data_IF_915658817304
#
_entry.id   IF_915658817304
#
_cell.length_a   1.000
_cell.length_b   1.000
_cell.length_c   1.000
_cell.angle_alpha   90.00
_cell.angle_beta   90.00
_cell.angle_gamma   90.00
#
_symmetry.space_group_name_H-M   'P 1'
#
loop_
_entity.id
_entity.type
_entity.pdbx_description
1 polymer ?
#
# COMPACT_ATOMS: atom_id res chain seq x y z
N UNK A 1 -6.47 -5.41 6.95
CA UNK A 1 -7.13 -4.56 7.80
C UNK A 1 -8.06 -3.66 6.52
N UNK A 2 -7.59 -2.75 6.02
CA UNK A 2 -8.23 -1.77 4.89
C UNK A 2 -8.94 -2.72 4.31
N UNK A 3 -8.31 -3.87 3.54
CA UNK A 3 -9.32 -4.77 2.75
C UNK A 3 -10.48 -5.16 3.40
N UNK A 4 -10.45 -5.79 4.46
CA UNK A 4 -11.54 -6.17 5.17
C UNK A 4 -12.28 -5.02 5.78
N UNK A 5 -11.73 -3.82 5.99
CA UNK A 5 -12.72 -3.08 6.57
C UNK A 5 -13.80 -3.00 5.48
N UNK A 6 -13.08 -2.72 3.75
CA UNK A 6 -13.97 -2.45 2.93
C UNK A 6 -14.97 -3.65 2.52
N UNK A 7 -14.75 -4.95 3.20
CA UNK A 7 -15.44 -6.09 2.64
C UNK A 7 -14.83 -6.55 1.10
N UNK A 8 -13.52 -6.03 1.31
CA UNK A 8 -13.03 -6.81 -0.34
C UNK A 8 -12.19 -7.98 0.17
N UNK A 9 -11.94 -9.01 -0.70
CA UNK A 9 -11.29 -9.84 -0.81
C UNK A 9 -10.46 -10.27 -2.06
N UNK A 10 -9.56 -10.28 -2.03
CA UNK A 10 -8.54 -9.80 -3.17
C UNK A 10 -7.11 -11.26 -3.43
N UNK A 11 -7.18 -12.08 -4.18
CA UNK A 11 -6.24 -12.65 -4.77
C UNK A 11 -4.89 -12.11 -3.99
N UNK A 12 -4.15 -13.24 -3.16
CA UNK A 12 -2.61 -12.78 -2.53
C UNK A 12 -1.77 -13.77 -2.98
N UNK A 13 -0.19 -13.10 -3.44
CA UNK A 13 0.65 -14.20 -3.42
C UNK A 13 1.64 -13.97 -2.52
N UNK A 14 1.92 -15.01 -1.64
CA UNK A 14 3.27 -14.82 -0.53
C UNK A 14 4.55 -15.05 -1.08
N UNK A 15 5.68 -14.04 -0.55
CA UNK A 15 6.82 -14.51 -1.49
C UNK A 15 7.27 -14.26 0.20
N UNK A 16 8.41 -15.10 -0.17
CA UNK A 16 9.52 -15.52 1.58
C UNK A 16 10.52 -14.36 1.26
N UNK A 17 10.12 -13.36 2.02
CA UNK A 17 11.32 -12.13 2.04
C UNK A 17 12.11 -12.38 3.37
N UNK A 18 12.33 -13.60 3.62
CA UNK A 18 13.49 -13.66 4.73
C UNK A 18 14.88 -14.47 3.07
N UNK A 19 14.04 -15.33 1.91
CA UNK A 19 14.81 -15.96 1.11
C UNK A 19 15.08 -14.33 -0.41
N UNK A 20 14.33 -13.23 0.19
CA UNK A 20 14.75 -12.12 -0.41
C UNK A 20 14.04 -12.16 -2.11
N UNK A 21 12.86 -12.37 -2.24
CA UNK A 21 12.37 -12.96 -3.76
C UNK A 21 11.41 -11.33 -3.38
N UNK A 22 10.92 -10.65 -2.99
CA UNK A 22 10.80 -8.86 -3.08
C UNK A 22 12.09 -8.31 -4.03
N UNK A 23 13.34 -8.90 -3.66
CA UNK A 23 14.12 -7.96 -4.45
C UNK A 23 14.77 -8.88 -5.35
N UNK A 24 14.40 -9.61 -6.05
CA UNK A 24 15.07 -10.27 -7.63
C UNK A 24 14.01 -10.42 -8.54
N UNK A 25 14.06 -10.88 -9.74
CA UNK A 25 13.28 -11.29 -10.95
C UNK A 25 12.35 -12.29 -10.12
N UNK A 26 10.90 -12.47 -10.20
CA UNK A 26 10.02 -12.03 -11.19
C UNK A 26 9.88 -10.41 -10.08
N UNK A 27 9.72 -10.58 -9.33
CA UNK A 27 9.33 -9.62 -8.53
C UNK A 27 9.31 -8.50 -9.03
N UNK A 28 10.86 -7.98 -8.85
CA UNK A 28 11.28 -6.49 -9.27
C UNK A 28 11.08 -6.07 -10.76
N UNK A 29 10.89 -7.03 -11.89
CA UNK A 29 10.44 -6.90 -13.32
C UNK A 29 8.88 -6.14 -12.72
N UNK A 30 7.96 -6.28 -12.10
CA UNK A 30 6.66 -5.83 -11.37
C UNK A 30 7.09 -4.82 -10.90
N UNK A 31 7.56 -4.71 -9.68
CA UNK A 31 7.93 -3.54 -8.52
C UNK A 31 9.39 -3.37 -8.22
N UNK A 32 10.32 -2.50 -9.44
CA UNK A 32 11.16 -2.03 -8.91
C UNK A 32 12.04 -1.96 -8.22
N UNK A 33 11.05 -1.31 -6.87
CA UNK A 33 12.12 -0.74 -5.91
C UNK A 33 12.05 -1.77 -4.92
N UNK A 34 10.95 -3.38 -5.13
CA UNK A 34 11.32 -4.54 -4.07
C UNK A 34 10.11 -4.38 -3.37
N UNK A 35 9.36 -3.00 -2.78
CA UNK A 35 8.82 -2.88 -1.31
C UNK A 35 7.51 -3.57 -1.49
N UNK A 36 6.80 -4.58 -0.85
CA UNK A 36 5.85 -4.60 -0.65
C UNK A 36 4.75 -4.03 0.22
N UNK A 37 3.32 -4.12 0.03
CA UNK A 37 2.33 -4.87 -0.69
C UNK A 37 2.50 -3.53 -2.37
N UNK A 38 2.26 -4.83 -3.71
CA UNK A 38 2.35 -4.13 -4.65
C UNK A 38 0.56 -4.73 -5.23
N UNK A 39 -0.01 -4.01 -5.86
CA UNK A 39 -1.42 -4.32 -6.32
C UNK A 39 -1.59 -4.68 -8.09
N UNK A 40 -1.90 -5.66 -8.40
CA UNK A 40 -1.63 -5.82 -9.76
C UNK A 40 -2.93 -5.81 -10.28
N UNK A 41 -3.30 -4.80 -11.27
CA UNK A 41 -4.59 -5.27 -12.11
C UNK A 41 -4.65 -5.65 -13.19
N UNK A 42 -5.73 -6.21 -13.92
CA UNK A 42 -6.21 -7.08 -14.36
C UNK A 42 -5.57 -6.91 -15.88
N UNK A 43 -5.25 -5.59 -16.33
CA UNK A 43 -4.46 -4.84 -17.55
C UNK A 43 -3.02 -5.21 -17.43
N UNK A 44 -2.59 -5.51 -16.18
CA UNK A 44 -0.83 -5.91 -15.81
C UNK A 44 -0.92 -4.27 -15.23
N UNK A 45 -1.16 -3.40 -15.11
CA UNK A 45 -0.68 -2.25 -14.35
C UNK A 45 -0.58 -2.60 -13.24
N UNK A 46 1.20 -2.39 -12.40
CA UNK A 46 0.82 -2.37 -10.83
C UNK A 46 1.01 -0.89 -10.47
N UNK A 47 0.46 -1.33 -9.35
CA UNK A 47 0.34 0.30 -8.05
C UNK A 47 1.38 -0.21 -7.28
N UNK A 48 2.15 0.18 -6.90
CA UNK A 48 3.03 0.34 -5.44
C UNK A 48 2.39 1.31 -4.88
N UNK A 49 3.14 0.94 -3.86
CA UNK A 49 3.16 2.27 -2.43
C UNK A 49 1.58 2.19 -1.62
N UNK A 50 1.53 1.63 -0.11
CA UNK A 50 0.10 1.25 0.55
C UNK A 50 -0.57 2.16 -0.32
N UNK A 51 -0.12 3.49 0.02
CA UNK A 51 -1.21 5.03 0.12
C UNK A 51 -1.78 5.31 -1.09
N UNK A 52 -1.47 4.92 -2.33
CA UNK A 52 -1.86 5.00 -3.96
C UNK A 52 -2.59 3.61 -3.88
N UNK A 53 -2.10 2.34 -3.04
CA UNK A 53 -3.09 1.32 -3.66
C UNK A 53 -4.40 1.97 -2.84
N UNK A 54 -4.70 1.98 -1.30
CA UNK A 54 -5.58 2.46 -0.61
C UNK A 54 -6.54 3.52 -1.19
N UNK A 55 -5.80 4.11 -1.90
CA UNK A 55 -6.63 5.67 -2.54
C UNK A 55 -7.44 5.17 -3.93
N UNK A 56 -7.00 4.35 -4.42
CA UNK A 56 -7.59 3.64 -5.50
C UNK A 56 -8.41 2.81 -5.09
N UNK A 57 -8.16 1.86 -4.13
CA UNK A 57 -9.42 1.31 -3.98
C UNK A 57 -10.64 1.59 -2.87
N UNK A 58 -10.14 3.12 -2.66
CA UNK A 58 -11.34 3.84 -1.97
C UNK A 58 -12.05 4.45 -2.78
N UNK A 59 -11.47 4.93 -4.14
CA UNK A 59 -12.00 5.30 -5.10
C UNK A 59 -12.92 4.54 -6.17
N UNK A 60 -12.43 3.15 -6.14
CA UNK A 60 -13.28 2.04 -6.67
C UNK A 60 -14.32 1.70 -5.91
N UNK A 61 -14.07 1.48 -4.61
CA UNK A 61 -14.99 1.37 -3.44
C UNK A 61 -15.42 2.40 -2.39
N UNK A 62 -16.46 3.07 -2.97
CA UNK A 62 -16.39 4.28 -2.25
C UNK A 62 -17.27 4.07 -0.81
N UNK A 63 -18.07 3.01 -0.38
CA UNK A 63 -18.54 2.68 0.66
C UNK A 63 -18.49 1.35 1.53
N UNK A 64 -17.84 1.37 2.50
CA UNK A 64 -18.00 2.19 3.54
C UNK A 64 -16.99 3.23 3.68
N UNK A 65 -16.80 4.41 3.40
CA UNK A 65 -16.09 5.23 3.18
C UNK A 65 -14.84 5.31 4.35
N UNK A 66 -13.53 4.95 4.00
CA UNK A 66 -12.97 5.04 5.21
C UNK A 66 -11.75 5.88 5.04
N UNK A 67 -11.51 6.84 4.31
CA UNK A 67 -10.58 7.86 4.16
C UNK A 67 -11.32 9.27 4.74
N UNK A 68 -12.71 8.98 4.50
CA UNK A 68 -13.59 10.53 4.53
C UNK A 68 -14.32 10.27 3.34
N UNK A 69 -16.03 10.78 3.17
CA UNK A 69 -16.87 11.22 2.76
C UNK A 69 -16.64 12.68 1.74
N UNK A 70 -15.92 13.52 2.33
CA UNK A 70 -15.92 15.23 1.63
C UNK A 70 -14.66 15.35 1.73
N UNK A 71 -14.04 16.67 1.46
CA UNK A 71 -12.66 16.40 1.05
C UNK A 71 -12.03 17.19 2.29
N UNK A 72 -12.92 17.63 3.70
CA UNK A 72 -11.84 18.45 4.82
C UNK A 72 -11.64 16.70 5.33
N UNK A 73 -12.71 15.57 5.78
CA UNK A 73 -12.31 14.98 6.34
C UNK A 73 -11.30 13.69 5.35
N UNK A 74 -11.03 13.99 4.21
CA UNK A 74 -10.19 13.17 3.56
C UNK A 74 -8.95 14.02 3.79
N UNK A 75 -9.16 15.45 3.88
CA UNK A 75 -7.50 15.94 4.02
C UNK A 75 -7.19 15.81 5.40
N UNK A 76 -7.99 15.93 6.70
CA UNK A 76 -7.60 15.48 7.55
C UNK A 76 -7.19 13.95 8.23
N UNK A 77 -7.83 13.01 7.38
CA UNK A 77 -7.07 11.24 7.36
C UNK A 77 -5.60 11.63 7.11
N UNK A 78 -5.40 12.37 5.82
CA UNK A 78 -4.00 12.13 4.99
C UNK A 78 -2.70 12.80 5.50
N UNK A 79 -3.55 14.20 6.52
CA UNK A 79 -2.79 15.13 7.01
C UNK A 79 -1.88 14.00 8.79
N UNK A 80 -2.78 13.26 9.13
CA UNK A 80 -2.56 12.03 9.90
C UNK A 80 -1.57 11.03 9.67
N UNK A 81 -2.49 10.46 8.65
CA UNK A 81 -1.31 9.86 7.57
C UNK A 81 0.15 10.02 7.58
N UNK A 82 0.04 11.39 7.01
CA UNK A 82 1.69 12.02 6.59
C UNK A 82 2.44 12.19 8.07
N UNK A 83 2.14 12.42 9.10
CA UNK A 83 2.55 12.39 10.36
C UNK A 83 2.94 11.44 11.08
N UNK A 84 2.08 10.56 10.63
CA UNK A 84 3.05 9.40 11.50
C UNK A 84 3.58 8.46 10.27
N UNK A 85 3.84 9.03 9.03
CA UNK A 85 4.87 7.88 8.15
C UNK A 85 5.85 8.69 8.42
N UNK A 86 5.96 10.27 8.25
CA UNK A 86 7.11 11.02 8.59
C UNK A 86 7.61 10.90 9.81
N UNK A 87 7.33 11.03 11.06
CA UNK A 87 7.21 11.40 12.23
C UNK A 87 7.30 9.80 12.72
N UNK A 88 7.17 8.35 12.69
CA UNK A 88 6.84 6.84 13.23
C UNK A 88 7.42 5.99 12.14
N UNK A 89 6.86 5.89 11.37
CA UNK A 89 7.34 4.71 10.20
C UNK A 89 8.54 4.98 9.79
N UNK A 90 8.50 5.74 8.58
CA UNK A 90 9.55 6.25 7.81
C UNK A 90 11.19 5.99 8.50
N UNK A 91 11.30 6.70 10.13
CA UNK A 91 12.50 6.30 11.10
C UNK A 91 12.61 4.76 11.23
N UNK A 92 11.51 4.54 11.47
CA UNK A 92 11.98 2.67 11.86
C UNK A 92 11.78 2.17 10.24
N UNK A 93 11.13 2.43 9.39
CA UNK A 93 11.75 1.62 8.25
C UNK A 93 13.44 1.70 7.83
N UNK A 94 13.78 3.39 7.54
CA UNK A 94 15.01 3.52 7.20
C UNK A 94 16.13 2.92 8.28
N UNK A 95 15.84 2.36 9.45
CA UNK A 95 17.12 1.48 10.17
C UNK A 95 17.44 -0.47 9.24
N UNK A 96 16.39 -0.58 8.55
CA UNK A 96 15.76 -1.80 7.81
C UNK A 96 16.20 -1.47 6.72
N UNK A 97 15.75 -0.84 5.60
CA UNK A 97 15.68 -0.29 4.06
C UNK A 97 17.11 -0.65 4.03
N UNK A 98 18.26 -0.28 4.15
CA UNK A 98 19.24 0.21 3.56
C UNK A 98 20.42 -0.76 4.62
N UNK A 99 19.96 -1.42 4.91
CA UNK A 99 20.98 -2.61 5.57
C UNK A 99 20.89 -4.32 4.87
#
# INVERSE_FOLDING_TARGET
MFLTEKGISLPSEELDLMGGENRRPPYTDKNPGGQMPALELEDGTVIAETVAIFEYLEEKNPSPALVGSNAEERAETRMWQRRIELGITENLYNGFRYS
#
